data_IF_722780597800
#
_entry.id   IF_722780597800
#
_cell.length_a   1.000
_cell.length_b   1.000
_cell.length_c   1.000
_cell.angle_alpha   90.00
_cell.angle_beta   90.00
_cell.angle_gamma   90.00
#
_symmetry.space_group_name_H-M   'P 1'
#
loop_
_entity.id
_entity.type
_entity.pdbx_description
1 polymer ?
#
# COMPACT_ATOMS: atom_id res chain seq x y z
N UNK A 1 18.46 -25.29 -11.79
CA UNK A 1 19.59 -24.58 -12.46
C UNK A 1 20.11 -23.76 -11.16
N UNK A 2 21.16 -24.10 -10.61
CA UNK A 2 21.85 -23.00 -9.09
C UNK A 2 21.58 -21.20 -9.70
N UNK A 3 21.39 -20.37 -8.51
CA UNK A 3 21.69 -18.98 -9.30
C UNK A 3 23.52 -18.68 -9.26
N UNK A 4 23.56 -17.51 -10.06
CA UNK A 4 24.98 -17.42 -10.22
C UNK A 4 25.38 -16.42 -8.59
N UNK A 5 26.95 -16.19 -8.59
CA UNK A 5 27.59 -14.97 -7.53
C UNK A 5 26.57 -13.90 -7.54
N UNK A 6 26.77 -13.23 -8.48
CA UNK A 6 25.71 -12.08 -9.12
C UNK A 6 24.60 -12.47 -8.47
N UNK A 7 23.90 -12.89 -9.16
CA UNK A 7 22.40 -13.25 -8.82
C UNK A 7 22.06 -13.90 -7.28
N UNK A 8 22.86 -14.62 -6.64
CA UNK A 8 22.60 -14.66 -4.92
C UNK A 8 23.06 -13.24 -4.58
N UNK A 9 23.90 -12.94 -4.64
CA UNK A 9 24.04 -11.12 -3.90
C UNK A 9 22.61 -10.64 -4.19
N UNK A 10 22.45 -10.29 -5.36
CA UNK A 10 21.08 -9.43 -5.56
C UNK A 10 19.73 -10.18 -4.77
N UNK A 11 20.03 -11.51 -4.85
CA UNK A 11 18.83 -12.12 -4.02
C UNK A 11 18.78 -11.91 -2.06
N UNK A 12 20.30 -11.83 -2.18
CA UNK A 12 20.20 -11.95 -0.15
C UNK A 12 19.97 -10.72 -0.01
N UNK A 13 20.26 -9.26 -1.37
CA UNK A 13 20.37 -7.89 -0.69
C UNK A 13 18.86 -7.73 -0.78
N UNK A 14 17.76 -8.01 -2.12
CA UNK A 14 16.26 -7.58 -1.85
C UNK A 14 15.79 -8.55 -0.96
N UNK A 15 15.97 -9.64 0.11
CA UNK A 15 15.79 -10.26 0.79
C UNK A 15 15.45 -8.98 2.04
N UNK A 16 17.53 -9.07 2.56
CA UNK A 16 17.22 -8.26 3.55
C UNK A 16 17.16 -6.55 3.44
N UNK A 17 16.47 -6.33 2.03
CA UNK A 17 15.74 -4.52 2.64
C UNK A 17 14.63 -5.09 2.59
N UNK A 18 13.81 -6.05 1.73
CA UNK A 18 12.32 -6.09 2.28
C UNK A 18 11.88 -6.01 3.51
N UNK A 19 13.05 -7.21 3.69
CA UNK A 19 12.46 -7.86 5.83
C UNK A 19 12.56 -6.05 6.63
N UNK A 20 13.87 -5.35 6.24
CA UNK A 20 14.39 -4.12 7.33
C UNK A 20 13.44 -2.87 6.83
N UNK A 21 13.15 -2.81 5.65
CA UNK A 21 12.44 -2.07 5.81
C UNK A 21 10.42 -2.14 5.64
N UNK A 22 10.23 -3.63 5.35
CA UNK A 22 8.66 -4.23 6.58
C UNK A 22 8.97 -3.50 8.06
N UNK A 23 9.74 -4.09 8.52
CA UNK A 23 9.99 -3.50 10.26
C UNK A 23 9.83 -2.24 10.70
N UNK A 24 10.74 -1.34 9.31
CA UNK A 24 11.18 0.50 9.82
C UNK A 24 9.31 0.80 9.45
N UNK A 25 8.50 0.20 8.63
CA UNK A 25 7.25 0.83 8.11
C UNK A 25 6.25 0.62 9.72
N UNK A 26 6.42 -0.49 9.75
CA UNK A 26 5.44 -0.85 11.05
C UNK A 26 5.60 -0.60 11.95
N UNK A 27 6.95 -0.35 12.25
CA UNK A 27 7.15 0.54 13.89
C UNK A 27 6.91 1.95 13.54
N UNK A 28 7.01 2.41 12.24
CA UNK A 28 7.10 4.02 11.98
C UNK A 28 5.10 4.24 12.03
N UNK A 29 4.37 3.11 11.59
CA UNK A 29 2.90 3.02 11.38
C UNK A 29 2.25 3.10 12.86
N UNK A 30 3.09 2.39 13.79
CA UNK A 30 2.76 2.09 15.39
C UNK A 30 3.31 3.36 16.00
N UNK A 31 4.20 3.95 15.82
CA UNK A 31 4.98 5.15 16.53
C UNK A 31 3.64 6.27 16.43
N UNK A 32 3.34 6.40 14.72
CA UNK A 32 2.28 7.89 14.33
C UNK A 32 0.74 7.59 14.09
N UNK A 33 0.66 6.64 14.30
CA UNK A 33 -0.81 6.07 14.10
C UNK A 33 -1.64 5.12 15.00
N UNK A 34 -0.44 3.92 15.68
CA UNK A 34 -1.06 3.09 16.65
C UNK A 34 -1.76 1.86 16.05
N UNK A 35 -1.43 1.85 14.94
CA UNK A 35 -1.72 0.76 14.15
C UNK A 35 -0.82 0.02 13.37
N UNK A 36 -0.70 -1.31 12.96
CA UNK A 36 0.14 -2.13 11.91
C UNK A 36 0.26 -1.51 10.62
N UNK A 37 0.98 -1.35 10.07
CA UNK A 37 1.39 -1.06 8.64
C UNK A 37 0.79 -1.60 7.51
N UNK A 38 0.24 -2.79 8.04
CA UNK A 38 -0.60 -3.60 6.99
C UNK A 38 -2.22 -2.92 7.58
N UNK A 39 -2.62 -2.40 8.19
CA UNK A 39 -3.57 -1.91 8.33
C UNK A 39 -3.62 -0.84 7.65
N UNK A 40 -2.67 0.09 8.56
CA UNK A 40 -2.55 1.52 7.15
C UNK A 40 -2.65 1.57 5.90
N UNK A 41 -1.97 0.38 4.93
CA UNK A 41 -1.81 0.11 3.78
C UNK A 41 -3.15 -0.09 3.35
N UNK A 42 -4.35 -0.75 3.99
CA UNK A 42 -5.80 -0.91 3.55
C UNK A 42 -6.15 0.40 3.57
N UNK A 43 -5.69 1.36 4.56
CA UNK A 43 -6.70 3.01 4.76
C UNK A 43 -6.86 3.90 4.04
N UNK A 44 -4.68 3.70 3.20
CA UNK A 44 -4.29 4.83 2.11
C UNK A 44 -4.99 3.94 0.69
N UNK A 45 -5.13 2.45 0.60
CA UNK A 45 -5.86 2.36 -0.54
C UNK A 45 -7.25 2.76 -0.80
N UNK A 46 -7.92 2.80 -0.04
CA UNK A 46 -9.33 3.64 0.22
C UNK A 46 -9.89 5.16 0.62
N UNK A 47 -8.68 5.76 1.05
CA UNK A 47 -8.35 7.00 0.68
C UNK A 47 -8.14 7.14 -0.68
N UNK A 48 -7.23 7.15 -1.43
CA UNK A 48 -6.85 7.17 -2.76
C UNK A 48 -8.13 6.54 -3.37
N UNK A 49 -8.82 5.31 -3.53
CA UNK A 49 -10.25 5.24 -4.17
C UNK A 49 -11.16 6.05 -4.30
N UNK A 50 -11.95 5.69 -5.79
CA UNK A 50 -13.03 7.02 -5.60
C UNK A 50 -13.91 6.96 -4.57
N UNK A 51 -14.89 7.33 -4.04
CA UNK A 51 -15.40 7.96 -3.72
C UNK A 51 -14.66 6.80 -1.75
N UNK A 52 -13.78 7.32 -1.96
CA UNK A 52 -13.48 6.11 -0.26
C UNK A 52 -13.41 5.19 -0.09
N UNK A 53 -14.00 3.97 -0.85
CA UNK A 53 -14.47 2.90 -0.53
C UNK A 53 -14.13 2.12 -2.05
N UNK A 54 -14.08 0.52 -1.49
CA UNK A 54 -14.24 -0.37 -2.28
C UNK A 54 -14.71 -1.93 -1.59
N UNK A 55 -14.96 -3.09 -2.65
CA UNK A 55 -15.53 -3.89 -1.99
C UNK A 55 -14.48 -4.72 -1.60
N UNK A 56 -15.08 -5.71 -1.08
CA UNK A 56 -13.89 -6.98 0.09
C UNK A 56 -12.87 -7.25 -0.55
N UNK A 57 -13.20 -7.90 -2.37
CA UNK A 57 -12.75 -8.54 -3.49
C UNK A 57 -11.82 -7.49 -3.68
N UNK A 58 -12.22 -6.57 -4.15
CA UNK A 58 -10.61 -5.29 -4.20
C UNK A 58 -10.07 -4.56 -3.48
N UNK A 59 -9.90 -5.00 -2.42
CA UNK A 59 -9.15 -4.89 -1.04
C UNK A 59 -8.96 -6.28 -0.84
N UNK A 60 -8.59 -7.04 -1.14
CA UNK A 60 -8.19 -8.34 -0.89
C UNK A 60 -7.04 -8.69 -1.94
N UNK A 61 -7.35 -8.33 -3.46
CA UNK A 61 -6.75 -8.52 -4.63
C UNK A 61 -5.76 -7.20 -4.44
N UNK A 62 -6.10 -6.05 -4.08
CA UNK A 62 -5.06 -5.10 -4.17
C UNK A 62 -3.90 -5.63 -2.78
N UNK A 63 -4.18 -6.01 -1.56
CA UNK A 63 -3.12 -6.22 -0.56
C UNK A 63 -2.46 -7.44 -0.83
N UNK A 64 -3.43 -8.14 -1.90
CA UNK A 64 -2.58 -9.82 -2.01
C UNK A 64 -2.75 -10.36 -0.91
N UNK A 65 -4.08 -10.16 -0.01
CA UNK A 65 -4.58 -11.15 0.93
C UNK A 65 -5.50 -12.01 0.53
N UNK A 66 -5.54 -13.48 1.35
CA UNK A 66 -6.93 -14.22 1.20
C UNK A 66 -8.05 -13.58 1.62
N UNK A 67 -8.83 -13.66 1.18
CA UNK A 67 -10.43 -13.35 1.82
C UNK A 67 -10.59 -13.24 3.48
N UNK A 68 -9.72 -14.17 4.03
CA UNK A 68 -10.16 -14.50 5.29
C UNK A 68 -9.42 -13.34 5.91
N UNK A 69 -8.05 -13.57 5.70
CA UNK A 69 -7.10 -12.50 6.11
C UNK A 69 -7.66 -11.22 6.36
N UNK A 70 -8.37 -10.87 4.71
CA UNK A 70 -8.61 -9.18 4.63
C UNK A 70 -10.10 -9.16 5.20
N UNK A 71 -10.96 -10.45 5.91
CA UNK A 71 -12.00 -9.72 6.61
C UNK A 71 -11.82 -9.69 7.62
N UNK A 72 -10.82 -10.41 8.42
CA UNK A 72 -9.94 -10.21 10.31
C UNK A 72 -9.78 -8.47 10.13
N UNK A 73 -8.63 -8.40 9.04
CA UNK A 73 -8.50 -6.82 9.00
C UNK A 73 -9.37 -6.19 8.84
N UNK A 74 -10.45 -6.52 8.26
CA UNK A 74 -11.18 -5.03 7.88
C UNK A 74 -12.25 -4.87 9.44
N UNK A 75 -12.58 -6.46 9.91
CA UNK A 75 -12.98 -6.04 11.01
C UNK A 75 -13.00 -5.44 12.55
N UNK A 76 -11.30 -5.95 12.69
CA UNK A 76 -10.72 -4.71 13.57
C UNK A 76 -10.51 -3.64 13.35
N UNK A 77 -10.35 -3.16 11.98
CA UNK A 77 -10.29 -1.46 12.15
C UNK A 77 -11.46 -0.77 12.10
N UNK A 78 -12.83 -1.74 11.65
CA UNK A 78 -14.16 -0.95 12.18
C UNK A 78 -14.58 -1.49 13.40
N UNK A 79 -13.98 -2.35 13.72
CA UNK A 79 -13.96 -2.38 15.61
C UNK A 79 -13.27 -0.73 16.06
N UNK A 80 -12.12 -0.51 15.34
CA UNK A 80 -11.61 0.84 15.81
C UNK A 80 -12.50 2.09 15.36
N UNK A 81 -13.39 1.98 14.64
CA UNK A 81 -14.25 2.96 13.87
C UNK A 81 -13.25 3.99 12.65
N UNK A 82 -12.55 3.00 12.31
CA UNK A 82 -11.85 3.82 11.27
C UNK A 82 -12.46 3.98 9.69
N UNK A 83 -12.96 2.37 9.18
CA UNK A 83 -13.77 2.40 8.55
C UNK A 83 -15.39 1.69 8.79
N UNK A 84 -15.78 1.35 7.94
CA UNK A 84 -17.62 0.95 8.15
C UNK A 84 -17.66 0.03 6.83
N UNK A 85 -19.10 -0.88 6.90
CA UNK A 85 -19.24 -1.66 6.00
C UNK A 85 -21.18 -0.56 5.16
N UNK A 86 -20.71 -0.51 4.03
CA UNK A 86 -22.09 -0.59 3.57
C UNK A 86 -22.70 -1.04 2.46
N UNK A 87 -23.86 -1.07 2.17
CA UNK A 87 -24.28 -1.95 1.17
C UNK A 87 -24.60 -0.76 -0.04
N UNK A 88 -24.27 -1.57 -1.56
CA UNK A 88 -25.02 -0.47 -2.08
C UNK A 88 -26.15 -0.08 -2.10
N UNK A 89 -26.69 1.26 -2.80
CA UNK A 89 -28.15 1.64 -2.68
C UNK A 89 -28.91 0.76 -4.51
N UNK A 90 -27.68 0.95 -4.84
CA UNK A 90 -28.00 0.29 -6.25
C UNK A 90 -28.08 -1.33 -6.42
N UNK A 91 -27.52 -2.28 -6.20
CA UNK A 91 -27.30 -3.36 -5.80
C UNK A 91 -27.21 -3.98 -4.06
N UNK A 92 -28.21 -4.21 -3.72
CA UNK A 92 -27.82 -5.24 -2.25
C UNK A 92 -27.25 -5.97 -1.97
N UNK A 93 -26.32 -6.87 -3.12
CA UNK A 93 -25.42 -8.07 -3.03
C UNK A 93 -24.13 -7.24 -2.90
N UNK A 94 -23.88 -6.29 -3.82
CA UNK A 94 -23.02 -5.92 -3.07
C UNK A 94 -22.49 -4.90 -2.22
N UNK A 95 -21.52 -5.16 -1.29
CA UNK A 95 -21.06 -4.73 -0.35
C UNK A 95 -19.57 -3.84 0.04
N UNK A 96 -19.45 -2.63 0.31
CA UNK A 96 -18.19 -2.02 0.50
C UNK A 96 -17.73 -2.03 1.27
N UNK A 97 -16.26 -1.55 1.44
CA UNK A 97 -15.57 -1.11 2.89
C UNK A 97 -15.53 0.36 2.49
N UNK A 98 -15.60 1.47 3.89
CA UNK A 98 -15.51 2.67 3.35
C UNK A 98 -14.94 3.56 4.15
N UNK A 99 -13.93 4.69 4.53
CA UNK A 99 -12.96 5.19 5.47
C UNK A 99 -14.60 6.01 5.87
N UNK A 100 -14.02 6.17 7.29
CA UNK A 100 -14.93 6.72 8.25
C UNK A 100 -13.98 8.14 7.95
N UNK A 101 -14.66 9.29 8.68
CA UNK A 101 -14.16 10.34 9.42
C UNK A 101 -12.72 10.66 9.73
N UNK A 102 -12.78 9.65 11.08
CA UNK A 102 -11.38 9.40 12.01
C UNK A 102 -10.82 8.39 11.09
N UNK A 103 -10.93 7.74 10.29
CA UNK A 103 -10.39 6.81 8.95
C UNK A 103 -9.32 7.61 8.39
N UNK A 104 -10.62 8.47 7.58
CA UNK A 104 -9.73 9.61 6.93
C UNK A 104 -8.58 10.49 7.63
N UNK A 105 -8.76 11.08 8.86
CA UNK A 105 -7.91 11.98 9.70
C UNK A 105 -6.44 10.78 10.09
N UNK A 106 -6.48 9.65 10.59
CA UNK A 106 -5.68 8.83 10.65
C UNK A 106 -4.78 8.69 9.40
N UNK A 107 -4.95 8.90 8.44
CA UNK A 107 -4.24 8.71 7.21
C UNK A 107 -4.02 10.08 6.49
N UNK A 108 -4.87 11.08 7.03
CA UNK A 108 -3.92 12.72 7.16
C UNK A 108 -2.64 12.93 7.63
N UNK A 109 -2.48 11.92 8.92
CA UNK A 109 -1.74 12.80 10.00
C UNK A 109 -0.57 11.42 9.82
N UNK A 110 -0.92 10.54 9.43
CA UNK A 110 0.20 9.71 8.85
C UNK A 110 1.14 9.82 8.13
N UNK A 111 0.39 10.09 6.63
CA UNK A 111 0.89 9.55 5.41
C UNK A 111 2.10 11.15 5.22
N UNK A 112 2.00 12.29 5.85
CA UNK A 112 3.26 13.58 5.76
C UNK A 112 4.41 12.42 6.32
N UNK A 113 4.39 11.97 7.69
CA UNK A 113 5.58 11.59 8.52
C UNK A 113 6.09 9.92 7.64
N UNK A 114 5.13 9.27 7.31
CA UNK A 114 5.28 8.09 6.42
C UNK A 114 6.69 8.50 5.46
N UNK A 115 5.65 9.01 4.94
CA UNK A 115 6.61 9.83 3.33
C UNK A 115 7.73 10.73 3.18
N UNK A 116 8.21 11.00 4.76
CA UNK A 116 9.30 11.73 5.19
C UNK A 116 10.41 10.59 5.86
N UNK A 117 10.00 10.08 6.41
CA UNK A 117 10.64 8.08 6.54
C UNK A 117 10.69 7.91 5.48
N UNK A 118 9.89 7.75 4.23
CA UNK A 118 10.38 6.87 3.19
C UNK A 118 11.76 7.31 2.42
N UNK A 119 11.62 8.81 2.24
CA UNK A 119 12.34 9.67 1.84
C UNK A 119 14.21 9.58 2.40
N UNK A 120 13.50 9.40 3.78
CA UNK A 120 15.08 9.53 4.37
C UNK A 120 15.45 8.17 4.25
N UNK A 121 15.05 7.09 4.61
CA UNK A 121 15.55 5.84 4.57
C UNK A 121 16.44 5.42 3.09
N UNK A 122 15.26 5.44 2.30
CA UNK A 122 15.21 5.08 0.76
C UNK A 122 15.90 6.02 -0.22
N UNK A 123 15.15 7.31 -0.57
CA UNK A 123 15.26 7.99 -1.88
C UNK A 123 16.75 8.88 -1.56
N UNK A 124 16.87 9.33 -0.26
CA UNK A 124 17.85 10.11 0.24
C UNK A 124 19.26 9.18 -0.29
N UNK A 125 19.56 8.19 -0.27
CA UNK A 125 20.47 7.45 -0.58
C UNK A 125 20.59 6.59 -2.10
N UNK A 126 19.78 6.89 -2.89
CA UNK A 126 19.49 7.10 -4.51
C UNK A 126 19.69 7.93 -5.41
N UNK A 127 20.35 8.39 -5.96
CA UNK A 127 20.10 9.39 -7.53
C UNK A 127 19.05 9.05 -7.67
N UNK A 128 18.67 10.28 -9.13
CA UNK A 128 17.48 10.09 -10.04
C UNK A 128 17.88 9.07 -10.87
N UNK A 129 18.77 8.37 -11.49
CA UNK A 129 19.07 7.29 -12.23
C UNK A 129 18.60 5.88 -11.57
N UNK A 130 18.96 6.20 -10.34
CA UNK A 130 19.09 4.77 -9.35
C UNK A 130 17.10 4.46 -8.89
N UNK A 131 16.81 5.83 -8.96
CA UNK A 131 15.23 6.16 -8.78
C UNK A 131 14.68 5.06 -9.51
N UNK A 132 14.78 5.83 -11.18
CA UNK A 132 14.00 5.08 -12.05
C UNK A 132 14.37 3.37 -12.35
N UNK A 133 15.64 3.31 -12.06
CA UNK A 133 16.13 1.39 -12.57
C UNK A 133 15.47 1.19 -10.78
N UNK A 134 15.28 1.60 -9.74
CA UNK A 134 14.41 0.70 -9.00
C UNK A 134 12.77 0.46 -9.54
N UNK A 135 12.11 1.42 -9.80
CA UNK A 135 10.96 1.54 -10.22
C UNK A 135 11.01 0.50 -11.44
N UNK A 136 11.50 0.42 -11.89
CA UNK A 136 11.73 -0.41 -13.54
C UNK A 136 11.84 -1.90 -13.17
N UNK A 137 13.02 -2.04 -12.36
CA UNK A 137 13.49 -3.41 -11.67
C UNK A 137 12.37 -3.83 -10.72
N UNK A 138 11.69 -3.10 -9.90
CA UNK A 138 10.39 -3.47 -9.25
C UNK A 138 9.52 -4.36 -9.51
N UNK A 139 8.87 -3.31 -10.78
CA UNK A 139 7.82 -3.42 -11.78
C UNK A 139 8.09 -4.63 -12.46
N UNK A 140 9.45 -4.98 -12.45
CA UNK A 140 9.84 -6.55 -13.82
C UNK A 140 9.32 -7.75 -12.90
N UNK A 141 10.00 -7.65 -11.82
CA UNK A 141 10.22 -8.00 -10.74
C UNK A 141 8.23 -8.81 -10.40
N UNK A 142 7.97 -7.95 -9.39
CA UNK A 142 6.07 -7.97 -9.42
C UNK A 142 5.42 -8.62 -10.81
N UNK A 143 5.62 -8.23 -12.18
CA UNK A 143 5.35 -8.54 -13.68
C UNK A 143 5.45 -10.04 -13.50
N UNK A 144 6.88 -10.42 -12.87
CA UNK A 144 7.31 -11.97 -13.54
C UNK A 144 6.53 -12.95 -12.07
N UNK A 145 5.96 -12.33 -10.97
CA UNK A 145 5.61 -13.06 -9.47
C UNK A 145 4.33 -13.39 -10.07
N UNK A 146 2.83 -12.84 -10.97
CA UNK A 146 2.31 -12.45 -11.09
C UNK A 146 1.21 -13.09 -12.19
N UNK A 147 2.12 -13.56 -12.93
CA UNK A 147 2.26 -14.48 -14.38
C UNK A 147 0.58 -14.46 -14.96
N UNK A 148 -0.36 -13.66 -14.31
CA UNK A 148 -1.87 -13.71 -14.96
C UNK A 148 -2.82 -12.67 -14.44
N UNK A 149 -2.33 -12.11 -13.43
CA UNK A 149 -2.87 -10.68 -12.82
C UNK A 149 -2.91 -9.69 -12.18
N UNK A 150 -2.04 -8.67 -12.75
CA UNK A 150 -1.37 -7.12 -12.77
C UNK A 150 -2.37 -6.40 -14.11
N UNK A 151 -3.61 -6.82 -14.01
CA UNK A 151 -4.79 -5.73 -14.52
C UNK A 151 -5.19 -4.93 -13.78
N UNK A 152 -4.88 -3.86 -12.93
CA UNK A 152 -4.56 -3.05 -11.79
C UNK A 152 -4.37 -2.19 -11.65
N UNK A 153 -3.95 -1.29 -12.40
CA UNK A 153 -3.37 0.44 -11.93
C UNK A 153 -3.09 0.46 -10.52
N UNK A 154 -1.29 0.67 -10.86
CA UNK A 154 -0.84 1.79 -10.52
C UNK A 154 -0.93 3.09 -11.26
N UNK A 155 -1.89 3.55 -11.51
CA UNK A 155 -1.97 4.65 -11.77
C UNK A 155 -1.88 6.01 -11.72
N UNK A 156 -0.35 6.55 -11.97
CA UNK A 156 -0.11 7.84 -11.62
C UNK A 156 -1.23 8.97 -11.43
N UNK A 157 -1.71 9.18 -10.77
CA UNK A 157 -2.19 10.68 -10.39
C UNK A 157 -0.75 11.95 -10.42
N UNK A 158 -0.95 12.01 -11.97
CA UNK A 158 -0.02 13.34 -11.84
C UNK A 158 -0.75 14.46 -11.44
N UNK A 159 -0.14 15.16 -10.27
CA UNK A 159 -0.87 16.27 -10.06
C UNK A 159 -0.64 17.46 -10.59
N UNK A 160 -1.57 17.74 -11.63
CA UNK A 160 -1.74 18.92 -12.22
C UNK A 160 -1.66 20.10 -11.34
N UNK A 161 -0.61 20.37 -10.45
CA UNK A 161 -0.04 21.98 -9.96
C UNK A 161 -0.58 22.78 -11.07
N UNK A 162 -1.67 23.18 -11.27
CA UNK A 162 -1.76 24.48 -11.68
C UNK A 162 -1.49 25.84 -11.14
N UNK A 163 -0.29 25.96 -11.66
CA UNK A 163 -0.03 28.02 -11.28
C UNK A 163 -1.10 28.39 -12.28
N UNK A 164 -2.13 29.53 -11.22
CA UNK A 164 -2.55 30.26 -11.86
C UNK A 164 -2.25 31.43 -10.86
N UNK A 165 -1.56 32.35 -11.68
CA UNK A 165 -1.96 33.73 -11.69
C UNK A 165 -2.00 34.59 -10.54
#
# INVERSE_FOLDING_TARGET
MALTPEQNEAWRSLVLVTHVLDDSLDRQAQRDGGLPHTYYKVLVFLYESPDRRLTMSELAAQQRYSTSRMTHAVKSMEASGWLRRVTSETDRRVKYVELTDEGIDLVRAVSPKQARDVRAKVFSKLDAVQVAQLSAISLAIVGGLDGEQLGGSFAHSDGADGDGD
#
